data_IF_988013017462
#
_entry.id   IF_988013017462
#
_cell.length_a   1.000
_cell.length_b   1.000
_cell.length_c   1.000
_cell.angle_alpha   90.00
_cell.angle_beta   90.00
_cell.angle_gamma   90.00
#
_symmetry.space_group_name_H-M   'P 1'
#
loop_
_entity.id
_entity.type
_entity.pdbx_description
1 polymer ?
#
# COMPACT_ATOMS: atom_id res chain seq x y z
N UNK A 1 -9.73 15.26 6.17
CA UNK A 1 -9.76 16.98 5.57
C UNK A 1 -11.26 17.35 6.75
N UNK A 2 -12.43 16.92 6.63
CA UNK A 2 -13.11 17.45 6.95
C UNK A 2 -14.09 16.99 8.07
N UNK A 3 -13.74 15.80 8.63
CA UNK A 3 -14.26 14.79 9.71
C UNK A 3 -15.33 14.56 9.27
N UNK A 4 -15.45 13.83 8.50
CA UNK A 4 -16.84 13.52 7.95
C UNK A 4 -17.08 12.25 8.29
N UNK A 5 -16.13 11.53 8.38
CA UNK A 5 -15.74 10.00 7.99
C UNK A 5 -14.78 9.57 9.27
N UNK A 6 -15.51 8.58 10.41
CA UNK A 6 -15.01 7.70 11.63
C UNK A 6 -14.04 6.83 11.22
N UNK A 7 -14.00 6.09 10.16
CA UNK A 7 -13.70 4.57 9.73
C UNK A 7 -13.87 4.36 8.17
N UNK A 8 -12.46 4.42 7.58
CA UNK A 8 -12.23 3.59 5.97
C UNK A 8 -11.85 2.64 6.04
N UNK A 9 -12.71 1.85 4.98
CA UNK A 9 -11.72 0.38 4.62
C UNK A 9 -11.60 0.76 3.29
N UNK A 10 -10.42 -0.20 2.67
CA UNK A 10 -9.99 0.45 1.43
C UNK A 10 -8.91 -0.97 1.20
N UNK A 11 -9.14 -1.21 -0.28
CA UNK A 11 -7.31 -2.46 -0.57
C UNK A 11 -6.73 -2.02 -0.75
N UNK A 12 -5.43 -2.52 -0.50
CA UNK A 12 -3.96 -2.24 -0.76
C UNK A 12 -4.16 -0.97 -1.62
N UNK A 13 -4.49 -0.93 -2.99
CA UNK A 13 -4.52 -0.48 -4.31
C UNK A 13 -4.90 0.97 -3.86
N UNK A 14 -5.67 1.30 -3.13
CA UNK A 14 -6.28 2.35 -2.51
C UNK A 14 -5.59 3.42 -1.86
N UNK A 15 -4.42 2.90 -0.99
CA UNK A 15 -3.12 2.96 -0.14
C UNK A 15 -2.38 3.34 -0.67
N UNK A 16 -1.94 2.47 -1.79
CA UNK A 16 -0.94 2.72 -2.21
C UNK A 16 -0.88 3.81 -3.74
N UNK A 17 -2.06 3.45 -4.52
CA UNK A 17 -2.09 4.51 -5.36
C UNK A 17 -2.08 6.43 -4.78
N UNK A 18 -2.54 6.02 -3.40
CA UNK A 18 -2.76 7.53 -2.72
C UNK A 18 -1.48 8.05 -2.72
N UNK A 19 -0.44 7.07 -2.18
CA UNK A 19 0.78 7.53 -1.59
C UNK A 19 1.51 7.80 -3.07
N UNK A 20 1.95 6.75 -4.13
CA UNK A 20 2.07 7.07 -5.48
C UNK A 20 1.95 9.06 -6.12
N UNK A 21 1.01 8.71 -5.54
CA UNK A 21 0.41 10.26 -6.57
C UNK A 21 0.96 11.49 -5.89
N UNK A 22 1.33 11.33 -4.48
CA UNK A 22 2.12 12.11 -4.02
C UNK A 22 3.56 12.20 -4.61
N UNK A 23 4.10 11.22 -5.19
CA UNK A 23 5.88 11.00 -5.60
C UNK A 23 5.56 11.41 -6.76
N UNK A 24 4.55 11.36 -7.68
CA UNK A 24 4.70 10.84 -9.27
C UNK A 24 2.82 11.49 -10.03
N UNK A 25 3.24 11.68 -10.55
CA UNK A 25 1.74 12.05 -11.48
C UNK A 25 1.04 10.97 -11.94
N UNK A 26 -0.29 10.85 -12.23
CA UNK A 26 -0.73 9.79 -12.81
C UNK A 26 -1.42 10.86 -14.32
N UNK A 27 -1.57 9.66 -15.34
CA UNK A 27 -2.56 10.90 -16.39
C UNK A 27 -3.13 9.52 -16.85
N UNK A 28 -4.35 10.96 -17.73
CA UNK A 28 -5.23 10.06 -18.54
C UNK A 28 -4.74 9.55 -19.75
N UNK A 29 -5.58 8.41 -19.83
CA UNK A 29 -5.18 7.32 -20.70
C UNK A 29 -6.83 6.92 -21.54
N UNK A 30 -6.58 5.63 -22.42
CA UNK A 30 -8.29 5.23 -22.63
C UNK A 30 -7.94 3.74 -22.17
N UNK A 31 -9.46 3.71 -22.16
CA UNK A 31 -9.43 1.47 -22.42
C UNK A 31 -9.32 0.68 -23.47
N UNK A 32 -9.43 1.65 -24.32
CA UNK A 32 -8.59 0.75 -25.56
C UNK A 32 -7.30 0.70 -25.80
N UNK A 33 -6.63 0.88 -25.13
CA UNK A 33 -5.16 1.14 -25.67
C UNK A 33 -4.52 -0.21 -25.40
N UNK A 34 -3.64 -0.74 -26.43
CA UNK A 34 -3.07 -2.27 -26.14
C UNK A 34 -2.47 -2.50 -25.41
N UNK A 35 -2.66 -3.37 -24.74
CA UNK A 35 -1.77 -3.78 -23.24
C UNK A 35 -0.59 -4.32 -24.10
N UNK A 36 -0.30 -4.97 -24.58
CA UNK A 36 1.32 -5.25 -25.18
C UNK A 36 2.09 -4.12 -25.40
N UNK A 37 1.95 -3.06 -26.08
CA UNK A 37 2.28 -1.53 -26.52
C UNK A 37 2.43 -0.70 -25.22
N UNK A 38 1.67 -0.80 -23.97
CA UNK A 38 1.92 0.06 -23.03
C UNK A 38 2.42 -1.09 -21.97
N UNK A 39 3.25 -2.41 -22.01
CA UNK A 39 4.06 -2.87 -21.33
C UNK A 39 5.63 -2.29 -21.78
N UNK A 40 5.63 -1.88 -23.36
CA UNK A 40 7.38 -2.56 -24.11
C UNK A 40 7.30 -0.89 -23.57
N UNK A 41 6.78 -0.28 -23.35
CA UNK A 41 6.55 1.36 -22.90
C UNK A 41 6.93 1.63 -21.36
N UNK A 42 6.66 0.85 -20.09
CA UNK A 42 7.03 0.70 -19.12
C UNK A 42 5.43 1.39 -18.20
N UNK A 43 4.23 1.35 -18.93
CA UNK A 43 3.23 1.95 -18.74
C UNK A 43 1.99 1.10 -18.00
N UNK A 44 1.63 0.93 -16.81
CA UNK A 44 0.92 0.71 -16.18
C UNK A 44 -0.50 1.25 -15.95
N UNK A 45 -1.63 0.24 -16.45
CA UNK A 45 -3.44 1.08 -16.60
C UNK A 45 -3.86 1.03 -16.00
N UNK A 46 -4.89 1.37 -15.44
CA UNK A 46 -5.96 1.47 -14.25
C UNK A 46 -7.12 2.35 -14.84
N UNK A 47 -7.89 1.24 -15.31
CA UNK A 47 -9.18 1.70 -16.20
C UNK A 47 -8.78 2.49 -17.36
N UNK A 48 -8.48 3.87 -17.23
CA UNK A 48 -8.78 5.09 -18.39
C UNK A 48 -7.45 5.55 -17.88
N UNK A 49 -6.61 5.10 -16.67
CA UNK A 49 -5.50 5.56 -16.47
C UNK A 49 -4.05 5.37 -16.79
N UNK A 50 -3.18 6.31 -16.66
CA UNK A 50 -1.85 5.59 -16.76
C UNK A 50 -0.86 5.74 -15.71
N UNK A 51 -0.28 5.11 -15.18
CA UNK A 51 0.68 5.39 -14.50
C UNK A 51 2.43 4.60 -14.91
N UNK A 52 3.42 5.24 -15.25
CA UNK A 52 4.71 5.15 -15.55
C UNK A 52 5.33 4.14 -14.20
N UNK A 53 5.96 3.29 -14.92
CA UNK A 53 6.97 2.37 -14.01
C UNK A 53 7.78 3.16 -12.84
N UNK A 54 8.38 4.29 -13.34
CA UNK A 54 9.44 5.30 -12.78
C UNK A 54 8.55 5.65 -11.29
N UNK A 55 7.29 5.87 -11.59
CA UNK A 55 6.45 5.84 -10.36
C UNK A 55 6.50 4.89 -9.25
N UNK A 56 6.41 3.41 -9.10
CA UNK A 56 6.66 2.42 -8.76
C UNK A 56 7.92 2.50 -8.27
N UNK A 57 8.98 2.77 -9.17
CA UNK A 57 10.68 2.63 -8.50
C UNK A 57 10.86 3.91 -7.38
N UNK A 58 10.68 5.61 -7.52
CA UNK A 58 10.29 6.15 -6.57
C UNK A 58 9.68 5.51 -5.36
N UNK A 59 8.62 5.04 -5.29
CA UNK A 59 7.71 4.34 -4.67
C UNK A 59 8.87 3.33 -3.57
N UNK A 60 9.19 2.56 -4.10
CA UNK A 60 10.17 1.48 -3.44
C UNK A 60 11.09 2.59 -3.08
N UNK A 61 11.91 3.65 -3.57
CA UNK A 61 12.90 4.03 -3.16
C UNK A 61 12.19 4.87 -1.34
N UNK A 62 11.19 5.13 -1.36
CA UNK A 62 10.80 5.75 -0.54
C UNK A 62 10.29 5.03 0.77
N UNK A 63 9.26 3.87 0.57
CA UNK A 63 8.69 2.48 1.29
C UNK A 63 9.86 1.83 1.86
N UNK A 64 10.72 1.63 1.46
CA UNK A 64 11.71 0.87 1.98
C UNK A 64 12.56 1.12 3.38
N UNK A 65 12.91 2.40 3.44
CA UNK A 65 13.88 3.00 4.48
C UNK A 65 12.61 2.85 5.85
N UNK A 66 11.19 2.45 5.53
CA UNK A 66 10.07 3.09 6.17
C UNK A 66 10.19 1.50 6.80
N UNK A 67 10.00 0.54 5.94
CA UNK A 67 9.89 -1.09 6.40
C UNK A 67 11.34 -1.45 7.25
N UNK A 68 12.19 -0.57 6.69
CA UNK A 68 13.48 -1.28 7.77
C UNK A 68 13.37 -0.81 9.63
N UNK A 69 12.96 0.65 9.15
CA UNK A 69 12.43 1.13 10.45
C UNK A 69 11.35 0.36 10.89
N UNK A 70 10.71 0.19 10.33
CA UNK A 70 9.16 -0.86 11.16
C UNK A 70 9.89 -2.21 11.37
N UNK A 71 10.61 -2.83 11.16
CA UNK A 71 11.31 -4.06 11.47
C UNK A 71 12.12 -3.72 12.57
N UNK A 72 12.89 -2.78 12.68
CA UNK A 72 14.27 -2.21 13.81
C UNK A 72 13.16 -1.99 15.19
N UNK A 73 11.78 -1.03 15.02
CA UNK A 73 10.66 -0.94 16.11
C UNK A 73 10.45 -2.20 16.25
N UNK A 74 9.76 -3.06 15.63
CA UNK A 74 9.65 -3.97 16.11
C UNK A 74 10.19 -5.04 16.75
N UNK A 75 11.73 -5.25 16.42
CA UNK A 75 12.44 -5.84 17.10
C UNK A 75 13.32 -5.41 18.36
N UNK A 76 12.70 -3.95 18.33
CA UNK A 76 13.00 -3.40 19.30
C UNK A 76 12.35 -2.82 20.88
N UNK A 77 10.88 -2.37 20.54
CA UNK A 77 10.13 -2.07 20.63
C UNK A 77 9.11 -3.17 20.34
N UNK A 78 8.15 -3.46 21.57
CA UNK A 78 7.24 -4.67 21.28
C UNK A 78 5.76 -4.49 21.04
N UNK A 79 5.80 -2.92 20.16
CA UNK A 79 4.48 -2.26 19.67
C UNK A 79 4.53 -1.20 18.78
N UNK A 80 3.74 -1.54 17.91
CA UNK A 80 3.00 -0.92 16.66
C UNK A 80 2.12 -2.13 15.75
N UNK A 81 1.26 -2.30 16.22
CA UNK A 81 0.21 -3.02 14.93
C UNK A 81 0.33 -2.20 13.36
N UNK A 82 0.07 -2.61 12.60
CA UNK A 82 -0.07 -1.98 11.08
C UNK A 82 -1.14 -2.81 10.82
N UNK A 83 -2.08 -2.00 10.37
CA UNK A 83 -3.09 -2.63 9.92
C UNK A 83 -3.99 -2.77 7.99
N UNK A 84 -3.47 -3.63 7.13
CA UNK A 84 -4.55 -3.73 6.32
C UNK A 84 -4.80 -5.23 5.93
N UNK A 85 -5.62 -5.79 5.90
CA UNK A 85 -6.36 -7.18 5.80
C UNK A 85 -5.78 -7.79 3.94
N UNK A 86 -5.44 -6.73 3.13
CA UNK A 86 -5.00 -7.12 1.68
C UNK A 86 -4.02 -6.47 1.31
N UNK A 87 -3.09 -6.24 2.45
CA UNK A 87 -1.82 -5.24 2.38
C UNK A 87 -0.62 -5.50 0.95
N UNK A 88 -1.05 -7.02 1.10
CA UNK A 88 0.11 -7.68 0.15
C UNK A 88 -0.05 -7.63 -1.34
N UNK A 89 -1.71 -7.36 -1.41
CA UNK A 89 -1.84 -7.93 -2.97
C UNK A 89 -1.87 -6.17 -3.55
N UNK A 90 -0.89 -6.15 -3.60
CA UNK A 90 -0.15 -4.96 -4.41
C UNK A 90 0.94 -4.57 -4.44
N UNK A 91 1.95 -3.62 -4.95
CA UNK A 91 2.80 -2.87 -4.85
C UNK A 91 3.54 -3.20 -3.66
N UNK A 92 3.06 -2.81 -2.72
CA UNK A 92 3.36 -2.77 -1.06
C UNK A 92 3.51 -4.22 -1.25
N UNK A 93 2.66 -5.14 -1.42
CA UNK A 93 3.02 -6.71 -1.17
C UNK A 93 4.24 -7.04 -1.70
N UNK A 94 4.63 -6.53 -2.84
CA UNK A 94 5.53 -6.62 -3.90
C UNK A 94 6.85 -5.75 -2.70
N UNK A 95 6.94 -4.93 -2.41
CA UNK A 95 8.00 -4.45 -1.64
C UNK A 95 8.43 -5.15 -0.61
N UNK A 96 7.48 -5.79 0.21
CA UNK A 96 7.30 -6.74 1.20
C UNK A 96 8.18 -7.95 1.23
N UNK A 97 7.53 -8.43 -0.35
CA UNK A 97 8.36 -9.62 -0.38
C UNK A 97 9.79 -9.38 -1.32
N UNK A 98 10.43 -8.23 -1.55
CA UNK A 98 11.96 -7.63 -1.45
C UNK A 98 12.44 -7.47 -0.74
N UNK A 99 11.80 -7.14 0.33
CA UNK A 99 12.29 -6.62 1.55
C UNK A 99 12.52 -7.75 2.25
N UNK A 100 11.56 -8.54 2.56
CA UNK A 100 11.68 -10.11 3.10
C UNK A 100 13.48 -10.93 3.09
N UNK A 101 13.78 -10.70 1.73
CA UNK A 101 14.49 -11.81 0.79
C UNK A 101 16.21 -10.93 2.06
N UNK A 102 16.19 -9.58 1.95
CA UNK A 102 17.04 -8.43 2.05
C UNK A 102 17.21 -8.81 3.55
N UNK A 103 16.64 -8.18 4.67
CA UNK A 103 16.14 -8.17 5.78
C UNK A 103 14.68 -9.03 6.36
N UNK A 104 14.78 -10.41 6.85
CA UNK A 104 14.26 -11.26 7.12
C UNK A 104 13.40 -11.15 8.14
N UNK A 105 11.93 -10.77 8.81
CA UNK A 105 11.56 -10.88 10.36
C UNK A 105 10.40 -9.61 10.42
N UNK A 106 10.14 -8.65 9.22
CA UNK A 106 8.80 -8.54 9.07
C UNK A 106 7.59 -8.76 9.41
N UNK A 107 6.46 -8.88 10.49
CA UNK A 107 5.78 -9.55 10.81
C UNK A 107 4.43 -8.46 10.46
N UNK A 108 3.55 -8.89 9.91
CA UNK A 108 2.09 -8.09 9.54
C UNK A 108 0.85 -9.08 10.04
N UNK A 109 0.26 -9.05 11.14
CA UNK A 109 -0.80 -9.33 11.71
C UNK A 109 -2.34 -8.96 11.65
N UNK A 110 -3.05 -9.51 10.44
CA UNK A 110 -4.39 -9.27 9.86
C UNK A 110 -5.67 -9.42 11.47
N UNK A 111 -4.80 -10.59 11.71
CA UNK A 111 -6.12 -11.08 13.45
C UNK A 111 -6.22 -9.88 13.97
N UNK A 112 -5.02 -9.05 14.81
CA UNK A 112 -5.68 -8.29 15.34
C UNK A 112 -5.98 -7.07 14.59
N UNK A 113 -6.00 -6.84 13.54
CA UNK A 113 -6.70 -5.73 12.45
C UNK A 113 -8.25 -5.97 12.66
N UNK A 114 -8.73 -7.22 12.35
CA UNK A 114 -10.31 -7.72 12.46
C UNK A 114 -10.57 -7.45 14.00
N UNK A 115 -10.02 -7.96 14.62
CA UNK A 115 -10.10 -7.39 16.43
C UNK A 115 -10.44 -5.97 16.82
N UNK A 116 -10.05 -5.06 16.36
CA UNK A 116 -9.88 -3.67 16.79
C UNK A 116 -10.95 -3.06 15.55
N UNK A 117 -10.92 -3.59 14.17
CA UNK A 117 -11.97 -3.17 13.52
C UNK A 117 -13.26 -3.47 14.01
N UNK A 118 -13.31 -4.67 14.55
CA UNK A 118 -14.92 -4.78 15.35
C UNK A 118 -15.02 -4.51 16.75
N UNK A 119 -13.99 -3.78 17.31
CA UNK A 119 -13.73 -3.22 17.84
C UNK A 119 -14.40 -2.23 18.56
N UNK A 120 -13.77 -0.91 17.26
CA UNK A 120 -14.50 0.31 16.33
C UNK A 120 -16.33 0.33 16.63
N UNK A 121 -16.49 -1.02 15.89
CA UNK A 121 -18.19 -0.88 15.96
C UNK A 121 -18.92 -1.05 17.02
N UNK A 122 -18.33 -2.47 17.97
CA UNK A 122 -19.20 -2.77 19.15
C UNK A 122 -18.66 -1.11 19.88
N UNK A 123 -18.07 -0.29 19.92
CA UNK A 123 -18.16 0.54 20.64
C UNK A 123 -19.05 2.02 20.42
N UNK A 124 -18.97 2.06 18.85
CA UNK A 124 -19.93 2.81 18.16
C UNK A 124 -21.19 3.13 18.62
N UNK A 125 -21.69 1.38 19.33
CA UNK A 125 -23.13 1.68 19.13
C UNK A 125 -23.44 1.89 21.05
N UNK A 126 -22.69 2.17 22.21
CA UNK A 126 -22.56 2.69 23.26
C UNK A 126 -22.57 4.45 23.24
#
# INVERSE_FOLDING_TARGET
QHHMVDVVVTTAGGVEEDLIKCLAPTYKGDFSLPGAFLRSKGLNRIGNLLVPNDNYCKFEDWIIPIFDKMLEEQSSENKIPVFCPGLTDGSLGDMLYFHSFRKPGLVIDIVQDIRNMNGESVHAGL
#
